data_IF_053799163540
#
_entry.id   IF_053799163540
#
_cell.length_a   1.000
_cell.length_b   1.000
_cell.length_c   1.000
_cell.angle_alpha   90.00
_cell.angle_beta   90.00
_cell.angle_gamma   90.00
#
_symmetry.space_group_name_H-M   'P 1'
#
loop_
_entity.id
_entity.type
_entity.pdbx_description
1 polymer ?
#
# COMPACT_ATOMS: atom_id res chain seq x y z
N UNK A 1 -13.13 10.94 -1.66
CA UNK A 1 -13.56 10.48 -3.27
C UNK A 1 -12.96 8.52 -2.63
N UNK A 2 -13.87 7.96 -3.39
CA UNK A 2 -13.30 6.48 -3.06
C UNK A 2 -12.13 6.04 -3.90
N UNK A 3 -11.77 4.62 -3.41
CA UNK A 3 -10.77 4.03 -4.42
C UNK A 3 -11.85 3.77 -6.27
N UNK A 4 -10.61 3.88 -6.95
CA UNK A 4 -11.31 3.19 -8.32
C UNK A 4 -11.79 1.78 -8.48
N UNK A 5 -11.75 1.49 -7.51
CA UNK A 5 -11.96 -0.67 -7.46
C UNK A 5 -13.19 -0.43 -6.67
N UNK A 6 -13.59 0.60 -5.70
CA UNK A 6 -14.61 0.36 -4.70
C UNK A 6 -15.67 1.78 -4.93
N UNK A 7 -17.38 1.12 -4.88
CA UNK A 7 -18.21 2.60 -5.05
C UNK A 7 -17.92 3.10 -3.19
N UNK A 8 -19.01 4.66 -3.28
CA UNK A 8 -19.30 4.66 -2.19
C UNK A 8 -20.08 4.24 -0.90
N UNK A 9 -20.06 3.17 -1.12
CA UNK A 9 -20.39 2.27 -0.26
C UNK A 9 -19.55 0.87 0.14
N UNK A 10 -17.93 1.06 -0.16
CA UNK A 10 -16.93 0.48 -0.03
C UNK A 10 -17.45 -1.06 -0.95
N UNK A 11 -18.47 -1.17 -1.49
CA UNK A 11 -18.13 -2.47 -2.47
C UNK A 11 -17.24 -2.85 -3.71
N UNK A 12 -17.03 -3.55 -3.88
CA UNK A 12 -15.72 -3.81 -4.85
C UNK A 12 -16.83 -3.80 -6.56
N UNK A 13 -15.76 -2.69 -7.39
CA UNK A 13 -16.53 -3.01 -8.90
C UNK A 13 -16.13 -3.98 -9.41
N UNK A 14 -16.67 -4.84 -10.00
CA UNK A 14 -16.27 -5.15 -11.67
C UNK A 14 -15.68 -4.87 -12.62
N UNK A 15 -14.66 -5.51 -13.56
CA UNK A 15 -14.04 -5.03 -14.13
C UNK A 15 -14.41 -3.96 -15.43
N UNK A 16 -15.54 -3.95 -15.81
CA UNK A 16 -15.93 -3.04 -16.67
C UNK A 16 -16.50 -1.59 -16.05
N UNK A 17 -16.84 -1.44 -14.26
CA UNK A 17 -16.73 -0.52 -13.74
C UNK A 17 -15.43 -0.16 -13.26
N UNK A 18 -14.63 -0.71 -12.87
CA UNK A 18 -13.41 -0.21 -12.77
C UNK A 18 -12.92 0.56 -14.12
N UNK A 19 -13.12 -0.27 -15.37
CA UNK A 19 -12.46 0.49 -16.70
C UNK A 19 -13.16 1.80 -16.68
N UNK A 20 -14.86 1.65 -16.69
CA UNK A 20 -15.52 3.12 -16.86
C UNK A 20 -14.91 4.33 -15.80
N UNK A 21 -14.56 3.64 -14.55
CA UNK A 21 -14.05 4.66 -13.63
C UNK A 21 -12.66 5.77 -14.58
N UNK A 22 -12.01 4.50 -14.56
CA UNK A 22 -10.35 4.92 -15.29
C UNK A 22 -10.34 5.53 -16.91
N UNK A 23 -11.89 5.53 -17.82
CA UNK A 23 -11.98 6.44 -18.71
C UNK A 23 -12.86 7.49 -18.88
N UNK A 24 -13.28 7.96 -17.37
CA UNK A 24 -13.83 9.09 -17.51
C UNK A 24 -12.84 10.23 -17.23
N UNK A 25 -11.85 9.89 -16.63
CA UNK A 25 -10.78 10.81 -16.19
C UNK A 25 -10.36 11.69 -16.88
N UNK A 26 -10.15 12.65 -16.52
CA UNK A 26 -9.68 14.11 -17.22
C UNK A 26 -8.44 14.74 -16.85
N UNK A 27 -7.68 15.22 -17.85
CA UNK A 27 -6.51 15.35 -17.50
C UNK A 27 -6.16 15.88 -16.21
N UNK A 28 -4.98 15.80 -15.87
CA UNK A 28 -4.96 16.33 -14.06
C UNK A 28 -6.03 15.19 -13.20
N UNK A 29 -6.81 14.47 -13.21
CA UNK A 29 -7.26 13.49 -12.07
C UNK A 29 -6.57 13.27 -11.33
N UNK A 30 -6.59 12.78 -10.34
CA UNK A 30 -6.00 12.16 -9.76
C UNK A 30 -6.93 11.17 -8.76
N UNK A 31 -6.20 9.71 -9.28
CA UNK A 31 -7.18 8.74 -8.46
C UNK A 31 -6.43 7.95 -7.94
N UNK A 32 -6.77 7.03 -6.95
CA UNK A 32 -6.17 5.67 -6.21
C UNK A 32 -6.90 4.59 -6.03
N UNK A 33 -6.05 3.23 -5.99
CA UNK A 33 -7.18 2.60 -6.11
C UNK A 33 -5.80 0.86 -5.51
N UNK A 34 -6.89 -0.29 -5.81
CA UNK A 34 -6.26 -1.39 -5.03
C UNK A 34 -6.75 -2.36 -6.83
N UNK A 35 -5.36 -2.09 -7.76
CA UNK A 35 -5.41 -2.29 -8.87
C UNK A 35 -4.42 -3.80 -9.00
N UNK A 36 -4.58 -5.16 -8.93
CA UNK A 36 -3.37 -5.75 -9.67
C UNK A 36 -2.99 -5.56 -11.14
N UNK A 37 -1.79 -5.68 -10.98
CA UNK A 37 -1.32 -5.27 -12.36
C UNK A 37 -1.73 -6.53 -14.09
N UNK A 38 -2.64 -6.81 -14.19
CA UNK A 38 -3.27 -7.69 -14.69
C UNK A 38 -4.33 -6.93 -15.93
N UNK A 39 -4.18 -7.26 -17.56
CA UNK A 39 -5.03 -6.92 -18.18
C UNK A 39 -6.54 -6.72 -17.79
N UNK A 40 -7.34 -5.84 -18.11
CA UNK A 40 -7.42 -4.76 -18.93
C UNK A 40 -6.22 -3.79 -18.26
N UNK A 41 -6.56 -3.80 -17.20
CA UNK A 41 -5.85 -2.67 -16.52
C UNK A 41 -4.61 -2.15 -16.69
N UNK A 42 -3.21 -2.47 -17.24
CA UNK A 42 -1.96 -2.46 -17.53
C UNK A 42 -2.00 -1.65 -19.16
N UNK A 43 -3.10 -2.19 -19.46
CA UNK A 43 -3.10 -1.47 -20.74
C UNK A 43 -3.34 -0.12 -20.86
N UNK A 44 -4.61 0.27 -20.12
CA UNK A 44 -4.63 1.82 -19.35
C UNK A 44 -3.20 2.46 -18.82
N UNK A 45 -2.72 1.58 -18.07
CA UNK A 45 -2.18 2.79 -16.51
C UNK A 45 -0.87 3.04 -17.42
N UNK A 46 -0.72 1.90 -18.49
CA UNK A 46 1.03 2.44 -18.77
C UNK A 46 0.87 3.15 -20.03
N UNK A 47 -0.22 3.65 -20.54
CA UNK A 47 -0.44 4.78 -21.76
C UNK A 47 0.36 5.96 -21.36
N UNK A 48 1.00 6.74 -22.63
CA UNK A 48 1.52 8.02 -22.09
C UNK A 48 0.21 8.81 -22.14
N UNK A 49 0.34 10.07 -21.36
CA UNK A 49 -0.48 10.85 -20.28
C UNK A 49 -0.76 10.15 -19.00
N UNK A 50 -0.64 9.08 -18.75
CA UNK A 50 -1.14 8.09 -17.32
C UNK A 50 0.30 8.00 -16.54
N UNK A 51 0.28 8.93 -15.32
CA UNK A 51 1.38 8.63 -14.97
C UNK A 51 1.05 7.88 -13.53
N UNK A 52 1.47 6.42 -13.41
CA UNK A 52 0.85 5.62 -12.43
C UNK A 52 2.09 5.60 -11.59
N UNK A 53 1.69 5.68 -10.17
CA UNK A 53 2.79 5.39 -9.08
C UNK A 53 2.23 4.16 -7.97
N UNK A 54 3.42 3.53 -8.08
CA UNK A 54 2.80 2.36 -7.44
C UNK A 54 3.48 2.87 -5.74
N UNK A 55 3.05 2.46 -4.52
CA UNK A 55 3.11 2.82 -3.62
C UNK A 55 3.36 1.47 -2.48
N UNK A 56 4.34 0.68 -2.41
CA UNK A 56 4.41 -0.39 -1.69
C UNK A 56 5.17 0.08 0.14
N UNK A 57 5.05 -1.04 1.17
CA UNK A 57 5.21 -0.77 2.08
C UNK A 57 6.27 -2.02 2.73
N UNK A 58 7.15 -2.03 3.43
CA UNK A 58 7.41 -3.14 4.32
C UNK A 58 6.15 -3.83 5.02
N UNK A 59 6.21 -5.06 4.60
CA UNK A 59 5.29 -5.97 4.69
C UNK A 59 4.99 -6.50 6.04
N UNK A 60 6.21 -6.17 6.63
CA UNK A 60 6.00 -6.52 8.49
C UNK A 60 5.66 -5.10 8.95
N UNK A 61 5.33 -3.75 8.52
CA UNK A 61 4.83 -2.81 9.11
C UNK A 61 3.55 -2.91 8.95
N UNK A 62 3.24 -3.75 7.39
CA UNK A 62 1.60 -3.38 7.49
C UNK A 62 1.51 -4.71 8.31
N UNK A 63 1.69 -5.51 8.44
CA UNK A 63 0.94 -6.48 9.27
C UNK A 63 0.52 -6.08 10.55
N UNK A 64 1.76 -5.53 11.60
CA UNK A 64 1.54 -4.44 12.72
C UNK A 64 0.43 -2.94 12.67
N UNK A 65 0.88 -2.51 11.38
CA UNK A 65 -0.50 -1.72 11.04
C UNK A 65 -2.29 -2.43 10.80
N UNK A 66 -2.10 -3.04 10.24
CA UNK A 66 -3.10 -4.01 10.41
C UNK A 66 -3.77 -4.51 11.82
N UNK A 67 -2.99 -5.13 12.56
CA UNK A 67 -3.29 -5.41 13.83
C UNK A 67 -3.81 -4.46 14.56
N UNK A 68 -3.02 -2.98 14.59
CA UNK A 68 -4.00 -2.01 15.43
C UNK A 68 -5.19 -1.51 14.50
N UNK A 69 -5.20 -1.69 13.35
CA UNK A 69 -6.66 -1.18 12.50
C UNK A 69 -7.70 -1.60 12.99
N UNK A 70 -6.96 -3.03 12.60
CA UNK A 70 -8.50 -3.94 13.36
C UNK A 70 -8.71 -3.79 14.59
N UNK A 71 -7.88 -3.90 15.62
CA UNK A 71 -8.12 -3.81 17.07
C UNK A 71 -8.28 -2.35 17.60
N UNK A 72 -7.88 -0.98 17.23
CA UNK A 72 -7.97 -0.13 17.26
C UNK A 72 -9.56 0.96 16.69
N UNK A 73 -9.16 0.69 15.23
CA UNK A 73 -9.87 1.54 14.79
C UNK A 73 -11.01 1.16 13.67
N UNK A 74 -11.44 -0.29 13.32
CA UNK A 74 -12.32 -0.93 12.99
C UNK A 74 -13.07 -1.90 13.84
N UNK A 75 -14.37 -1.87 14.19
CA UNK A 75 -15.02 -2.57 14.99
C UNK A 75 -15.93 -3.52 14.51
N UNK A 76 -15.68 -2.77 12.46
CA UNK A 76 -17.00 -3.65 11.89
C UNK A 76 -15.67 -4.71 10.92
N UNK A 77 -14.99 -4.61 11.28
CA UNK A 77 -13.47 -5.69 10.53
C UNK A 77 -14.52 -7.35 11.03
N UNK A 78 -14.31 -8.10 9.84
CA UNK A 78 -15.07 -9.71 10.26
C UNK A 78 -14.05 -9.94 11.10
N UNK A 79 -12.71 -9.76 11.56
CA UNK A 79 -11.81 -10.50 12.62
C UNK A 79 -11.77 -9.97 13.79
N UNK A 80 -12.83 -8.63 14.13
CA UNK A 80 -12.32 -8.21 14.85
C UNK A 80 -12.89 -8.99 16.09
N UNK A 81 -14.15 -9.28 16.27
CA UNK A 81 -14.39 -10.23 17.39
C UNK A 81 -13.64 -11.72 17.96
N UNK A 82 -12.76 -12.15 16.70
CA UNK A 82 -11.45 -12.86 16.88
C UNK A 82 -10.26 -12.61 17.41
N UNK A 83 -10.20 -11.27 17.29
CA UNK A 83 -8.89 -10.72 17.82
C UNK A 83 -9.02 -10.11 19.20
N UNK A 84 -10.44 -10.23 19.67
CA UNK A 84 -10.51 -9.74 21.24
C UNK A 84 -10.80 -11.02 22.00
N UNK A 85 -11.39 -12.13 21.34
CA UNK A 85 -11.72 -13.59 22.02
C UNK A 85 -10.89 -14.53 21.76
N UNK A 86 -10.14 -14.95 20.75
CA UNK A 86 -9.68 -16.22 20.08
C UNK A 86 -8.14 -15.56 20.39
N UNK A 87 -7.54 -14.43 19.75
CA UNK A 87 -6.04 -13.88 19.95
C UNK A 87 -6.14 -12.80 20.46
N UNK A 88 -5.70 -12.51 21.74
CA UNK A 88 -6.33 -11.56 22.68
C UNK A 88 -4.62 -11.00 23.04
N UNK A 89 -3.60 -11.82 22.38
CA UNK A 89 -2.44 -11.51 23.02
C UNK A 89 -1.78 -10.30 21.45
N UNK A 90 -1.45 -9.24 21.82
CA UNK A 90 0.00 -9.00 20.54
C UNK A 90 0.06 -10.03 19.67
N UNK A 91 0.92 -10.89 19.90
CA UNK A 91 1.82 -11.31 19.13
C UNK A 91 1.20 -12.58 18.92
N UNK A 92 -0.29 -12.96 19.16
CA UNK A 92 -1.14 -14.50 18.55
C UNK A 92 -1.88 -13.57 17.13
N UNK A 93 -2.43 -12.06 17.68
CA UNK A 93 -2.56 -11.04 16.24
C UNK A 93 -1.88 -11.52 14.96
N UNK A 94 -0.16 -10.70 15.76
CA UNK A 94 0.77 -11.17 14.01
C UNK A 94 0.69 -12.43 13.67
N UNK A 95 0.69 -13.47 14.83
CA UNK A 95 0.60 -14.48 14.18
C UNK A 95 -0.32 -15.02 13.49
N UNK A 96 -1.35 -14.60 14.00
CA UNK A 96 -3.15 -14.91 13.05
C UNK A 96 -2.73 -14.35 11.73
N UNK A 97 -2.38 -13.46 11.50
CA UNK A 97 -1.75 -12.12 10.27
C UNK A 97 -0.64 -12.82 9.22
N UNK A 98 0.37 -13.60 10.40
CA UNK A 98 1.39 -13.93 9.12
C UNK A 98 1.31 -15.10 8.61
N UNK A 99 0.41 -16.42 9.39
CA UNK A 99 0.03 -17.06 9.21
C UNK A 99 -1.16 -17.54 8.17
N UNK A 100 -2.10 -16.16 8.44
CA UNK A 100 -3.26 -16.10 7.26
C UNK A 100 -4.47 -16.51 8.20
N UNK A 101 -5.54 -16.42 8.51
CA UNK A 101 -6.60 -16.48 9.03
C UNK A 101 -8.11 -16.94 8.18
N UNK A 102 -8.50 -17.82 8.59
CA UNK A 102 -9.77 -18.28 8.25
C UNK A 102 -11.21 -18.10 9.13
N UNK A 103 -12.45 -17.60 8.91
CA UNK A 103 -13.57 -17.50 9.53
C UNK A 103 -14.81 -18.39 8.93
N UNK A 104 -15.83 -18.21 9.52
CA UNK A 104 -16.52 -19.22 7.86
C UNK A 104 -16.88 -18.17 6.88
N UNK A 105 -17.35 -16.91 6.82
CA UNK A 105 -17.50 -15.91 5.66
C UNK A 105 -16.47 -14.72 5.50
N UNK A 106 -15.26 -15.18 6.18
CA UNK A 106 -14.28 -14.07 5.86
C UNK A 106 -12.47 -14.77 6.02
N UNK A 107 -12.09 -14.29 4.83
CA UNK A 107 -10.00 -14.81 5.13
C UNK A 107 -9.67 -13.42 4.93
N UNK A 108 -8.30 -13.67 5.93
CA UNK A 108 -7.18 -12.80 6.25
C UNK A 108 -6.25 -14.13 5.48
N UNK A 109 -5.01 -12.86 4.01
CA UNK A 109 -4.70 -13.47 3.51
C UNK A 109 -3.09 -13.34 4.07
N UNK A 110 -2.05 -13.99 3.95
CA UNK A 110 -0.89 -14.03 4.83
C UNK A 110 -0.03 -12.85 3.71
N UNK A 111 0.60 -12.65 4.19
CA UNK A 111 1.39 -11.05 3.61
C UNK A 111 2.47 -11.79 2.46
N UNK A 112 2.61 -12.82 2.36
CA UNK A 112 3.31 -13.55 0.49
C UNK A 112 1.98 -13.06 -0.39
N UNK A 113 1.20 -14.14 -0.01
CA UNK A 113 -0.47 -14.22 -0.77
C UNK A 113 -0.50 -12.93 -1.20
N UNK A 114 -1.18 -11.64 -0.04
CA UNK A 114 -1.44 -10.32 -0.07
C UNK A 114 -0.43 -9.45 -1.14
N UNK A 115 0.92 -9.65 -1.28
CA UNK A 115 1.89 -8.87 -2.13
C UNK A 115 2.47 -9.02 -3.33
N UNK A 116 1.83 -10.65 -3.51
CA UNK A 116 1.79 -11.70 -4.79
C UNK A 116 1.00 -11.12 -5.60
N UNK A 117 -0.17 -10.68 -5.14
CA UNK A 117 -1.53 -9.92 -6.21
C UNK A 117 -1.23 -8.81 -7.11
N UNK A 118 0.12 -8.29 -6.60
CA UNK A 118 0.64 -6.82 -6.56
C UNK A 118 2.06 -6.42 -7.53
N UNK A 119 2.89 -7.79 -6.63
CA UNK A 119 4.10 -7.63 -7.38
C UNK A 119 4.36 -7.41 -8.94
N UNK A 120 3.34 -7.64 -9.63
CA UNK A 120 3.84 -7.49 -11.24
C UNK A 120 4.19 -6.25 -11.53
N UNK A 121 3.77 -4.97 -10.85
CA UNK A 121 3.79 -3.85 -10.77
C UNK A 121 4.56 -2.85 -11.07
N UNK A 122 6.25 -4.07 -10.29
CA UNK A 122 7.47 -3.70 -10.12
C UNK A 122 7.95 -4.46 -11.33
N UNK A 123 7.51 -4.67 -12.57
CA UNK A 123 7.87 -5.17 -13.76
C UNK A 123 7.70 -4.13 -14.60
N UNK A 124 6.89 -3.18 -14.86
CA UNK A 124 6.50 -2.19 -15.52
C UNK A 124 7.39 -1.12 -15.45
N UNK A 125 8.33 -0.61 -16.24
CA UNK A 125 9.02 0.75 -16.04
C UNK A 125 7.89 1.80 -16.63
N UNK A 126 7.25 1.72 -16.86
CA UNK A 126 5.65 2.91 -16.91
C UNK A 126 5.21 3.04 -15.75
N UNK A 127 5.57 2.43 -14.69
CA UNK A 127 5.26 2.80 -13.61
C UNK A 127 6.20 2.97 -12.65
N UNK A 128 6.04 4.04 -11.83
CA UNK A 128 6.82 4.75 -10.85
C UNK A 128 6.84 4.02 -9.03
N UNK A 129 7.34 3.03 -9.08
CA UNK A 129 7.68 2.49 -7.67
C UNK A 129 7.97 3.44 -7.06
N UNK A 130 7.57 3.41 -5.42
CA UNK A 130 7.97 4.59 -4.43
C UNK A 130 7.76 3.64 -3.11
N UNK A 131 8.59 3.43 -2.43
CA UNK A 131 8.22 2.81 -0.69
C UNK A 131 7.97 4.32 -0.01
N UNK A 132 6.73 3.69 1.24
CA UNK A 132 6.25 4.61 1.92
C UNK A 132 7.30 5.03 2.71
N UNK A 133 8.12 4.09 3.13
CA UNK A 133 9.44 4.90 4.33
C UNK A 133 10.50 6.02 3.54
N UNK A 134 10.10 6.22 2.57
CA UNK A 134 11.27 7.38 1.54
C UNK A 134 10.48 8.34 1.09
N UNK A 135 9.05 8.30 1.23
CA UNK A 135 8.45 9.69 1.30
C UNK A 135 8.54 10.12 2.82
N UNK A 136 8.59 9.08 4.15
CA UNK A 136 8.69 9.60 5.36
C UNK A 136 10.14 10.36 5.50
N UNK A 137 10.98 9.11 5.10
CA UNK A 137 12.60 9.72 5.60
C UNK A 137 13.18 10.88 4.38
N UNK A 138 13.18 10.32 3.63
CA UNK A 138 13.79 11.36 2.30
C UNK A 138 12.28 12.21 1.73
N UNK A 139 11.87 12.52 2.33
CA UNK A 139 10.04 13.27 1.68
C UNK A 139 10.40 14.02 0.38
N UNK A 140 10.78 15.09 0.51
CA UNK A 140 11.00 16.47 -0.55
C UNK A 140 11.60 15.63 -1.58
N UNK A 141 13.01 15.01 -1.65
CA UNK A 141 13.55 14.37 -2.62
C UNK A 141 12.67 13.19 -3.45
N UNK A 142 11.77 12.39 -2.25
CA UNK A 142 10.93 11.65 -3.47
C UNK A 142 9.65 12.10 -4.23
N UNK A 143 8.99 13.44 -3.24
CA UNK A 143 8.19 14.19 -4.21
C UNK A 143 9.02 14.56 -5.41
N UNK A 144 10.38 15.24 -5.67
CA UNK A 144 11.10 15.59 -6.36
C UNK A 144 10.91 14.57 -7.77
N UNK A 145 11.33 13.93 -7.36
CA UNK A 145 11.39 12.11 -8.41
C UNK A 145 9.68 11.72 -8.73
N UNK A 146 9.07 11.54 -8.10
CA UNK A 146 7.52 11.47 -8.53
C UNK A 146 6.93 12.87 -9.32
N UNK A 147 7.54 14.30 -9.27
CA UNK A 147 7.06 15.06 -10.17
C UNK A 147 7.89 15.34 -11.29
N UNK A 148 8.97 15.10 -11.43
CA UNK A 148 10.00 14.65 -12.21
C UNK A 148 9.26 13.04 -13.40
N UNK A 149 8.76 11.98 -12.74
CA UNK A 149 8.60 11.38 -13.24
C UNK A 149 6.93 11.59 -14.11
N UNK A 150 5.89 12.15 -13.18
CA UNK A 150 4.72 12.45 -13.73
C UNK A 150 4.86 13.81 -15.19
N UNK A 151 6.00 14.69 -14.97
CA UNK A 151 6.46 15.38 -16.30
C UNK A 151 6.83 14.61 -17.54
N UNK A 152 7.72 13.46 -17.26
CA UNK A 152 8.33 12.60 -17.80
C UNK A 152 6.94 12.14 -19.14
N UNK A 153 5.74 11.33 -18.17
CA UNK A 153 4.89 10.61 -18.22
C UNK A 153 3.52 11.34 -19.03
N UNK A 154 3.48 12.30 -18.89
CA UNK A 154 2.25 13.36 -19.56
C UNK A 154 2.74 14.51 -20.16
N UNK A 155 2.12 15.56 -20.65
CA UNK A 155 2.11 16.79 -21.79
C UNK A 155 2.23 18.06 -20.46
N UNK A 156 1.71 17.73 -19.11
CA UNK A 156 1.89 18.13 -18.10
C UNK A 156 3.36 18.87 -17.83
N UNK A 157 3.20 19.96 -17.44
CA UNK A 157 4.60 20.65 -16.90
C UNK A 157 4.16 21.41 -15.58
N UNK A 158 5.37 21.55 -14.93
CA UNK A 158 5.03 22.60 -13.62
C UNK A 158 4.92 24.06 -14.27
N UNK A 159 4.03 24.98 -13.96
CA UNK A 159 4.22 26.09 -14.04
C UNK A 159 4.82 27.46 -13.09
N UNK A 160 5.40 26.26 -11.90
CA UNK A 160 5.97 27.03 -11.14
C UNK A 160 7.44 26.92 -10.92
N UNK A 161 8.36 27.00 -9.85
CA UNK A 161 9.85 26.74 -9.90
C UNK A 161 9.89 25.01 -9.21
N UNK A 162 9.96 24.49 -9.18
CA UNK A 162 10.19 23.03 -8.63
C UNK A 162 10.09 23.16 -7.01
N UNK A 163 10.83 24.32 -6.08
CA UNK A 163 11.22 24.07 -4.66
C UNK A 163 9.74 24.96 -4.39
N UNK A 164 9.04 25.87 -4.74
CA UNK A 164 8.12 26.12 -4.54
C UNK A 164 6.59 25.22 -4.86
N UNK A 165 6.60 24.27 -5.96
CA UNK A 165 5.76 22.83 -5.60
C UNK A 165 5.99 21.91 -4.97
N UNK A 166 7.42 21.59 -4.33
CA UNK A 166 7.74 20.81 -2.99
C UNK A 166 7.33 21.11 -1.83
N UNK A 167 7.70 22.41 -1.60
CA UNK A 167 6.93 23.24 -0.96
C UNK A 167 5.65 23.20 -0.30
N UNK A 168 4.76 23.22 -1.64
CA UNK A 168 3.35 22.92 -1.54
C UNK A 168 2.76 21.63 -1.22
N UNK A 169 3.19 20.93 -1.72
CA UNK A 169 3.63 19.27 -1.70
C UNK A 169 3.17 19.19 -0.10
N UNK A 170 4.45 19.29 0.03
CA UNK A 170 5.22 19.34 2.00
C UNK A 170 3.81 19.88 2.61
N UNK A 171 3.53 20.91 2.15
CA UNK A 171 2.37 21.36 3.23
C UNK A 171 1.19 20.53 2.93
N UNK A 172 0.73 20.30 1.89
CA UNK A 172 -0.14 19.41 1.70
C UNK A 172 -0.52 17.92 2.55
N UNK A 173 0.59 17.33 3.05
CA UNK A 173 1.04 16.32 3.55
C UNK A 173 0.33 16.47 5.12
N UNK A 174 -0.74 16.05 5.50
CA UNK A 174 -1.45 16.45 6.96
C UNK A 174 -2.26 15.08 7.32
N UNK A 175 -1.00 14.05 7.58
CA UNK A 175 -1.55 12.46 8.11
C UNK A 175 -2.56 12.84 9.16
N UNK A 176 -2.61 13.51 10.86
CA UNK A 176 -3.11 13.52 11.18
C UNK A 176 -4.97 13.26 11.29
N UNK A 177 -5.51 14.30 9.74
CA UNK A 177 -6.49 14.09 9.07
C UNK A 177 -6.96 12.79 8.76
N UNK A 178 -6.43 11.87 8.32
CA UNK A 178 -6.65 10.49 8.16
C UNK A 178 -7.50 10.02 9.47
N UNK A 179 -8.66 9.31 9.53
CA UNK A 179 -9.09 8.75 10.41
C UNK A 179 -8.62 7.10 10.45
N UNK A 180 -7.39 7.01 9.62
CA UNK A 180 -6.80 5.95 9.91
C UNK A 180 -5.34 6.03 10.34
N UNK A 181 -5.35 6.90 10.45
CA UNK A 181 -4.03 7.70 10.94
C UNK A 181 -2.90 7.27 12.29
N UNK A 182 -2.16 6.36 13.08
CA UNK A 182 -1.89 6.13 13.95
C UNK A 182 -0.39 6.77 13.86
N UNK A 183 0.80 6.16 13.63
CA UNK A 183 2.36 6.94 13.79
C UNK A 183 2.59 7.62 12.64
N UNK A 184 2.68 6.55 11.65
CA UNK A 184 3.03 7.01 10.34
C UNK A 184 4.94 7.12 10.20
N UNK A 185 5.15 6.09 10.45
CA UNK A 185 6.86 5.88 11.20
C UNK A 185 7.22 4.94 10.78
N UNK A 186 8.23 3.81 9.95
CA UNK A 186 8.82 3.04 9.35
C UNK A 186 9.19 2.07 10.52
N UNK A 187 9.15 1.01 10.34
CA UNK A 187 9.88 0.45 11.12
C UNK A 187 9.74 -0.47 12.49
N UNK A 188 8.53 0.29 12.65
CA UNK A 188 7.71 -0.36 14.16
C UNK A 188 7.39 -1.64 14.70
N UNK A 189 7.99 -2.47 13.24
CA UNK A 189 7.39 -4.01 13.21
C UNK A 189 8.79 -4.46 13.91
N UNK A 190 9.97 -3.61 14.56
CA UNK A 190 11.39 -4.15 15.24
C UNK A 190 10.25 -4.37 16.61
N UNK A 191 9.77 -3.18 17.28
CA UNK A 191 9.22 -3.32 18.77
C UNK A 191 8.26 -4.46 18.91
N UNK A 192 7.85 -4.79 18.03
CA UNK A 192 6.49 -6.00 17.60
C UNK A 192 7.01 -7.20 17.45
N UNK A 193 8.21 -7.77 16.91
CA UNK A 193 8.18 -9.01 16.41
C UNK A 193 9.55 -9.08 16.94
N UNK A 194 9.30 -10.55 17.93
CA UNK A 194 10.16 -11.41 18.41
C UNK A 194 10.63 -11.94 17.63
N UNK A 195 11.91 -12.69 17.71
CA UNK A 195 12.06 -14.38 17.21
C UNK A 195 11.66 -15.02 16.52
N UNK A 196 10.13 -15.39 17.48
CA UNK A 196 9.37 -16.51 17.09
C UNK A 196 8.70 -16.02 15.70
N UNK A 197 8.12 -14.78 15.75
CA UNK A 197 7.46 -14.21 15.03
C UNK A 197 8.53 -13.80 13.53
N UNK A 198 9.32 -13.18 13.81
CA UNK A 198 10.52 -13.04 12.96
C UNK A 198 10.61 -14.75 11.55
N UNK A 199 11.03 -15.33 12.67
CA UNK A 199 11.26 -17.19 12.30
C UNK A 199 9.73 -17.46 11.13
N UNK A 200 8.64 -17.39 12.41
CA UNK A 200 7.76 -17.67 11.05
C UNK A 200 7.27 -16.50 9.84
N UNK A 201 7.52 -15.44 9.91
CA UNK A 201 7.59 -14.52 9.43
C UNK A 201 8.13 -14.63 7.91
N UNK A 202 9.75 -15.63 8.34
CA UNK A 202 10.19 -15.67 7.01
C UNK A 202 9.71 -16.75 6.51
N UNK A 203 9.41 -17.93 7.15
CA UNK A 203 8.87 -19.25 6.66
C UNK A 203 7.74 -18.96 5.58
N UNK A 204 7.14 -18.18 5.97
CA UNK A 204 5.56 -17.61 5.19
C UNK A 204 5.93 -17.11 4.04
N UNK A 205 6.90 -16.02 4.49
CA UNK A 205 6.99 -15.02 2.97
C UNK A 205 8.48 -15.38 2.19
N UNK A 206 9.16 -16.48 2.81
CA UNK A 206 10.37 -16.34 1.69
C UNK A 206 10.89 -15.32 1.42
N UNK A 207 11.22 -15.09 -0.20
CA UNK A 207 12.54 -14.57 -0.59
C UNK A 207 11.42 -12.72 -0.81
N UNK A 208 10.07 -12.73 -0.10
CA UNK A 208 9.26 -11.44 -0.12
C UNK A 208 10.52 -10.09 -0.29
N UNK A 209 10.65 -10.30 0.86
CA UNK A 209 11.41 -8.74 1.49
C UNK A 209 12.30 -9.05 0.68
N UNK A 210 13.65 -9.73 0.78
CA UNK A 210 14.66 -9.33 -0.53
C UNK A 210 14.52 -9.34 -2.22
N UNK A 211 13.12 -9.63 -2.59
CA UNK A 211 12.47 -9.05 -3.69
C UNK A 211 12.13 -7.64 -3.66
N UNK A 212 11.27 -7.49 -2.63
CA UNK A 212 11.12 -5.97 -2.19
C UNK A 212 12.21 -5.08 -1.93
N UNK A 213 13.52 -5.61 -1.86
CA UNK A 213 14.53 -5.02 -1.47
C UNK A 213 14.59 -4.15 -0.32
N UNK A 214 13.71 -5.23 0.82
CA UNK A 214 13.82 -4.45 2.60
C UNK A 214 15.24 -5.50 2.89
N UNK A 215 15.18 -6.40 2.16
CA UNK A 215 16.34 -7.15 3.28
C UNK A 215 17.36 -8.11 2.28
N UNK A 216 18.59 -7.91 2.18
CA UNK A 216 19.86 -8.91 1.68
C UNK A 216 19.68 -9.96 1.10
N UNK A 217 19.26 -10.64 2.51
CA UNK A 217 19.56 -12.02 2.48
C UNK A 217 18.34 -12.66 3.88
N UNK A 218 17.95 -13.71 4.27
CA UNK A 218 17.70 -14.38 5.60
C UNK A 218 18.14 -14.32 7.00
N UNK A 219 19.18 -13.36 6.69
CA UNK A 219 19.93 -13.11 8.22
C UNK A 219 19.14 -11.69 9.24
N UNK A 220 18.11 -11.52 8.26
CA UNK A 220 17.52 -10.03 9.30
C UNK A 220 16.91 -10.78 10.65
#
# INVERSE_FOLDING_TARGET
>A
MPPVNRDVANRKRDQKGILAQLSAMQPGDIRYGYLVAKKPYVNVLKQNGWATVFILRDPRDVAVSLMHYIVEKQVKHDFYEAFHTIWTTPHARLKAIIEGARLPHSRLSDPATQYSMYLDWLTYPEVFVVRFEDLILNRRETLGRILDFIQQRGAWRLTLAQEQALDALEAAIQPHRSGTFRKGQPGEWREWFDEDLKRLFKERTGDLLIRLGYERDHDW
#
